data_IF_857010700751
#
_entry.id   IF_857010700751
#
_cell.length_a   1.000
_cell.length_b   1.000
_cell.length_c   1.000
_cell.angle_alpha   90.00
_cell.angle_beta   90.00
_cell.angle_gamma   90.00
#
_symmetry.space_group_name_H-M   'P 1'
#
loop_
_entity.id
_entity.type
_entity.pdbx_description
1 polymer ?
#
# COMPACT_ATOMS: atom_id res chain seq x y z
N UNK A 1 -8.45 4.26 17.28
CA UNK A 1 -8.66 3.95 19.36
C UNK A 1 -8.87 2.05 18.66
N UNK A 2 -9.65 1.56 17.67
CA UNK A 2 -9.50 0.12 17.36
C UNK A 2 -8.27 -0.40 17.45
N UNK A 3 -7.23 -0.11 16.87
CA UNK A 3 -6.03 -1.01 16.93
C UNK A 3 -5.30 -1.46 17.74
N UNK A 4 -5.23 -1.07 19.16
CA UNK A 4 -4.48 -0.90 20.20
C UNK A 4 -5.57 -2.15 20.60
N UNK A 5 -6.31 -1.94 20.89
CA UNK A 5 -7.41 -3.48 21.50
C UNK A 5 -7.29 -4.94 21.04
N UNK A 6 -6.94 -4.63 19.52
CA UNK A 6 -6.41 -6.14 18.30
C UNK A 6 -5.54 -7.09 19.29
N UNK A 7 -4.07 -6.25 19.69
CA UNK A 7 -2.90 -6.36 20.25
C UNK A 7 -3.13 -7.99 21.24
N UNK A 8 -4.49 -7.71 22.13
CA UNK A 8 -4.61 -8.37 23.29
C UNK A 8 -5.55 -9.52 22.63
N UNK A 9 -6.15 -9.46 21.50
CA UNK A 9 -7.57 -10.44 21.09
C UNK A 9 -6.94 -11.79 20.74
N UNK A 10 -6.24 -11.89 20.30
CA UNK A 10 -5.17 -13.10 19.46
C UNK A 10 -5.99 -14.56 20.03
N UNK A 11 -5.89 -14.41 21.76
CA UNK A 11 -6.20 -15.42 22.33
C UNK A 11 -7.46 -15.26 22.85
N UNK A 12 -8.35 -14.66 22.81
CA UNK A 12 -9.58 -15.04 23.66
C UNK A 12 -11.08 -14.93 22.40
N UNK A 13 -11.55 -16.19 22.06
CA UNK A 13 -12.27 -16.32 21.05
C UNK A 13 -13.40 -15.69 21.16
N UNK A 14 -14.10 -15.01 22.51
CA UNK A 14 -15.36 -14.45 22.46
C UNK A 14 -14.83 -12.68 22.46
N UNK A 15 -13.86 -12.15 22.46
CA UNK A 15 -13.07 -10.88 22.35
C UNK A 15 -12.84 -10.68 20.40
N UNK A 16 -12.57 -12.30 20.06
CA UNK A 16 -12.41 -11.53 18.13
C UNK A 16 -14.02 -11.53 17.62
N UNK A 17 -14.77 -12.45 18.77
CA UNK A 17 -16.22 -12.50 18.00
C UNK A 17 -17.10 -10.93 18.25
N UNK A 18 -16.26 -10.47 19.47
CA UNK A 18 -16.88 -8.86 19.43
C UNK A 18 -16.24 -7.83 18.69
N UNK A 19 -14.80 -8.39 18.27
CA UNK A 19 -14.39 -7.41 17.59
C UNK A 19 -14.86 -7.33 16.27
N UNK A 20 -15.17 -8.77 15.49
CA UNK A 20 -15.63 -8.89 13.93
C UNK A 20 -17.08 -8.23 14.01
N UNK A 21 -18.23 -8.12 15.34
CA UNK A 21 -18.87 -7.24 15.13
C UNK A 21 -19.21 -6.02 15.22
N UNK A 22 -17.98 -5.70 15.88
CA UNK A 22 -17.71 -4.02 16.06
C UNK A 22 -17.10 -3.34 14.03
N UNK A 23 -16.05 -4.70 13.99
CA UNK A 23 -15.57 -3.85 12.65
C UNK A 23 -16.51 -3.89 11.29
N UNK A 24 -17.71 -4.92 11.87
CA UNK A 24 -18.90 -5.48 10.94
C UNK A 24 -19.46 -4.02 10.89
N UNK A 25 -20.29 -3.24 11.99
CA UNK A 25 -21.03 -2.19 12.16
C UNK A 25 -20.37 -0.87 11.92
N UNK A 26 -18.59 -0.52 12.16
CA UNK A 26 -17.79 0.50 11.52
C UNK A 26 -18.14 -0.05 10.10
N UNK A 27 -18.22 -0.73 9.55
CA UNK A 27 -17.62 -0.84 8.12
C UNK A 27 -19.51 -0.51 7.26
N UNK A 28 -20.22 -1.24 8.09
CA UNK A 28 -22.26 -1.10 7.70
C UNK A 28 -22.20 0.72 8.12
N UNK A 29 -21.84 1.46 8.98
CA UNK A 29 -21.76 2.56 8.88
C UNK A 29 -21.22 3.81 7.95
N UNK A 30 -19.94 3.40 7.64
CA UNK A 30 -18.94 3.41 6.50
C UNK A 30 -20.20 3.80 5.15
N UNK A 31 -20.07 2.45 4.78
CA UNK A 31 -21.23 2.50 3.96
C UNK A 31 -22.32 3.42 3.33
N UNK A 32 -22.96 3.30 4.49
CA UNK A 32 -24.40 3.90 4.90
C UNK A 32 -24.00 5.67 4.79
N UNK A 33 -22.48 5.81 5.01
CA UNK A 33 -22.33 7.48 4.62
C UNK A 33 -21.74 7.27 3.53
N UNK A 34 -21.86 6.22 2.62
CA UNK A 34 -21.37 6.23 1.04
C UNK A 34 -19.53 6.74 1.44
N UNK A 35 -18.99 6.63 2.14
CA UNK A 35 -17.28 6.86 2.80
C UNK A 35 -16.71 6.54 1.37
N UNK A 36 -15.74 6.99 0.80
CA UNK A 36 -15.08 5.97 -0.13
C UNK A 36 -13.68 6.15 0.22
N UNK A 37 -12.80 5.03 -0.13
CA UNK A 37 -11.86 3.97 0.78
C UNK A 37 -10.85 5.13 1.25
N UNK A 38 -10.72 6.75 0.24
CA UNK A 38 -9.65 7.23 0.49
C UNK A 38 -10.02 8.30 2.20
N UNK A 39 -10.96 7.93 2.36
CA UNK A 39 -11.84 9.08 3.48
C UNK A 39 -11.94 8.02 4.80
N UNK A 40 -12.03 6.67 4.78
CA UNK A 40 -11.89 5.52 5.47
C UNK A 40 -9.71 5.47 5.92
N UNK A 41 -9.57 6.02 4.78
CA UNK A 41 -7.81 5.84 4.81
C UNK A 41 -7.37 7.14 6.07
N UNK A 42 -8.02 8.41 5.87
CA UNK A 42 -8.08 9.27 6.33
C UNK A 42 -8.42 9.14 8.09
N UNK A 43 -9.65 8.38 8.13
CA UNK A 43 -10.45 7.99 9.84
C UNK A 43 -9.57 7.02 10.52
N UNK A 44 -8.61 6.21 9.59
CA UNK A 44 -8.26 5.17 9.90
C UNK A 44 -6.24 5.97 10.33
N UNK A 45 -6.15 7.36 10.12
CA UNK A 45 -4.94 8.29 10.10
C UNK A 45 -3.53 7.86 9.19
N UNK A 46 -4.40 6.63 8.13
CA UNK A 46 -3.29 6.63 7.02
C UNK A 46 -2.49 7.18 5.88
N UNK A 47 -2.83 8.16 6.44
CA UNK A 47 -2.53 9.71 5.39
C UNK A 47 -1.46 10.30 6.10
N UNK A 48 -1.17 10.00 7.22
CA UNK A 48 0.00 9.97 8.03
C UNK A 48 0.83 9.40 8.14
N UNK A 49 2.01 8.86 7.43
CA UNK A 49 2.95 8.04 7.65
C UNK A 49 3.62 7.77 8.64
N UNK A 50 3.61 8.15 9.88
CA UNK A 50 4.25 7.70 11.27
C UNK A 50 3.18 7.14 12.02
N UNK A 51 1.76 6.90 11.20
CA UNK A 51 0.89 6.35 11.64
C UNK A 51 0.12 5.27 11.30
N UNK A 52 1.01 4.83 9.88
CA UNK A 52 1.10 3.12 8.80
C UNK A 52 1.46 2.45 10.22
N UNK A 53 0.14 1.54 10.17
CA UNK A 53 0.53 0.31 10.95
C UNK A 53 -0.19 -0.88 10.31
N UNK A 54 0.14 -2.37 10.57
CA UNK A 54 -0.22 -3.31 9.56
C UNK A 54 -1.85 -3.58 9.72
N UNK A 55 -2.62 -3.45 11.10
CA UNK A 55 -3.34 -3.41 11.64
C UNK A 55 -4.58 -2.49 11.05
N UNK A 56 -4.16 -1.19 11.01
CA UNK A 56 -5.49 -0.17 10.20
C UNK A 56 -5.03 -0.53 8.69
N UNK A 57 -3.77 -0.69 8.18
CA UNK A 57 -3.87 -1.40 6.58
C UNK A 57 -4.82 -2.44 6.19
N UNK A 58 -4.73 -3.24 6.79
CA UNK A 58 -5.86 -4.75 7.30
C UNK A 58 -7.18 -4.40 7.19
N UNK A 59 -7.59 -3.42 8.20
CA UNK A 59 -9.12 -2.93 8.01
C UNK A 59 -9.19 -2.17 7.04
N UNK A 60 -8.12 -1.19 6.14
CA UNK A 60 -8.61 -0.61 4.93
C UNK A 60 -8.78 -1.35 4.06
N UNK A 61 -7.94 -2.37 3.54
CA UNK A 61 -7.79 -3.76 3.03
C UNK A 61 -8.75 -4.59 2.86
N UNK A 62 -9.82 -4.84 3.68
CA UNK A 62 -11.12 -5.47 3.92
C UNK A 62 -11.96 -4.58 3.83
N UNK A 63 -11.82 -3.11 3.83
CA UNK A 63 -13.17 -2.17 3.85
C UNK A 63 -13.14 -2.02 2.28
N UNK A 64 -12.56 -2.06 1.50
CA UNK A 64 -11.97 -1.61 -0.19
C UNK A 64 -12.73 -3.21 -0.73
N UNK A 65 -12.50 -4.33 0.25
CA UNK A 65 -13.71 -5.34 -1.05
C UNK A 65 -14.93 -4.96 -0.46
N UNK A 66 -15.20 -5.37 1.07
CA UNK A 66 -16.75 -4.46 0.94
C UNK A 66 -17.64 -3.48 0.25
N UNK A 67 -16.68 -2.32 0.20
CA UNK A 67 -17.20 -1.02 -0.65
C UNK A 67 -16.64 -1.44 -2.26
N UNK A 68 -16.32 -2.62 -2.83
CA UNK A 68 -15.85 -2.55 -4.08
C UNK A 68 -17.36 -4.03 -3.96
N UNK A 69 -17.69 -4.66 -3.41
CA UNK A 69 -18.95 -5.22 -3.53
C UNK A 69 -20.24 -4.69 -3.70
N UNK A 70 -20.25 -3.39 -2.51
CA UNK A 70 -21.83 -2.38 -2.84
C UNK A 70 -21.54 -1.75 -4.28
N UNK A 71 -20.09 -1.03 -3.87
CA UNK A 71 -20.66 -0.17 -5.27
C UNK A 71 -19.73 -0.85 -6.82
N UNK A 72 -19.92 -1.72 -7.20
CA UNK A 72 -19.93 -2.38 -8.44
C UNK A 72 -19.19 -1.22 -9.40
N UNK A 73 -20.08 -0.56 -9.83
CA UNK A 73 -19.90 0.48 -11.14
C UNK A 73 -18.29 1.55 -10.68
N UNK A 74 -17.94 1.60 -9.25
CA UNK A 74 -17.39 2.65 -8.75
C UNK A 74 -15.94 1.64 -7.66
N UNK A 75 -15.78 0.90 -7.98
CA UNK A 75 -14.35 0.28 -7.36
C UNK A 75 -13.32 1.02 -7.59
N UNK A 76 -12.71 0.93 -6.58
CA UNK A 76 -11.43 1.49 -6.06
C UNK A 76 -10.75 0.08 -5.31
N UNK A 77 -9.48 0.62 -5.13
CA UNK A 77 -8.04 -0.65 -5.03
C UNK A 77 -7.42 0.42 -3.96
N UNK A 78 -6.91 -0.47 -2.94
CA UNK A 78 -5.99 -0.27 -1.81
C UNK A 78 -4.91 0.87 -2.41
N UNK A 79 -4.33 0.54 -3.30
CA UNK A 79 -3.35 1.16 -4.03
C UNK A 79 -4.22 3.34 -4.44
N UNK A 80 -4.85 2.72 -4.63
CA UNK A 80 -5.46 3.96 -5.54
C UNK A 80 -6.05 4.98 -4.17
N UNK A 81 -6.42 4.55 -3.26
CA UNK A 81 -6.54 4.90 -2.15
C UNK A 81 -5.64 5.98 -1.16
N UNK A 82 -4.86 4.84 -1.71
CA UNK A 82 -3.15 6.02 -0.95
C UNK A 82 -2.49 5.98 -1.81
N UNK A 83 -2.51 6.47 -3.43
CA UNK A 83 -1.98 7.21 -3.83
C UNK A 83 -3.06 8.89 -4.17
N UNK A 84 -4.13 8.50 -4.29
CA UNK A 84 -4.97 9.82 -3.63
C UNK A 84 -4.37 10.38 -2.29
N UNK A 85 -4.63 9.95 -1.65
CA UNK A 85 -3.88 10.33 -0.55
C UNK A 85 -2.69 10.88 -0.03
N UNK A 86 -1.65 10.68 -0.12
CA UNK A 86 -0.33 10.69 -0.55
C UNK A 86 -0.32 11.73 -1.79
N UNK A 87 -1.19 11.87 -2.49
CA UNK A 87 -1.17 12.85 -3.71
C UNK A 87 -0.51 12.39 -5.02
N UNK A 88 -0.60 11.30 -5.42
CA UNK A 88 0.58 11.01 -6.37
C UNK A 88 0.91 9.52 -6.17
N UNK A 89 1.33 8.76 -7.40
CA UNK A 89 2.25 7.71 -7.12
C UNK A 89 3.92 7.82 -6.64
N UNK A 90 4.49 9.07 -6.97
CA UNK A 90 5.87 9.45 -6.82
C UNK A 90 6.04 10.02 -5.39
N UNK A 91 4.61 10.47 -4.60
CA UNK A 91 4.29 11.28 -3.32
C UNK A 91 4.63 9.80 -2.69
N UNK A 92 3.77 8.75 -2.95
CA UNK A 92 3.59 7.61 -2.32
C UNK A 92 4.84 7.05 -2.12
N UNK A 93 5.13 6.84 -3.14
CA UNK A 93 6.88 6.11 -3.53
C UNK A 93 8.18 6.48 -2.45
N UNK A 94 8.12 8.28 -2.35
CA UNK A 94 9.07 8.55 -1.54
C UNK A 94 8.57 8.62 0.21
N UNK A 95 7.60 8.32 0.31
CA UNK A 95 7.05 7.95 1.62
C UNK A 95 7.28 6.40 2.29
N UNK A 96 6.63 5.36 1.45
CA UNK A 96 7.36 3.94 1.70
C UNK A 96 8.85 3.84 1.97
N UNK A 97 9.79 4.35 1.28
CA UNK A 97 11.25 4.68 1.06
C UNK A 97 11.44 5.17 2.84
N UNK A 98 10.59 6.30 2.99
CA UNK A 98 10.77 7.11 4.57
C UNK A 98 10.86 6.20 5.29
N UNK A 99 9.57 5.46 5.49
CA UNK A 99 9.08 4.20 6.39
C UNK A 99 10.04 3.31 6.26
N UNK A 100 10.68 2.55 5.65
CA UNK A 100 11.54 1.42 5.44
C UNK A 100 13.06 1.93 6.22
N UNK A 101 12.85 3.31 6.60
CA UNK A 101 14.11 3.90 7.95
C UNK A 101 13.41 3.59 9.13
N UNK A 102 11.95 3.45 9.38
CA UNK A 102 11.89 3.07 11.00
C UNK A 102 11.40 1.70 10.98
N UNK A 103 11.54 1.16 12.01
CA UNK A 103 11.31 -0.33 12.52
C UNK A 103 10.17 -0.68 12.13
N UNK A 104 8.93 -0.44 11.79
CA UNK A 104 8.07 -1.04 10.84
C UNK A 104 8.05 -1.92 9.52
N UNK A 105 8.33 -2.36 9.21
CA UNK A 105 9.26 -2.98 8.41
C UNK A 105 7.69 -3.50 6.90
N UNK A 106 6.76 -4.70 7.93
CA UNK A 106 5.86 -5.43 7.45
C UNK A 106 4.82 -4.72 6.46
N UNK A 107 4.74 -3.52 6.96
CA UNK A 107 3.66 -2.76 6.24
C UNK A 107 3.94 -1.98 4.89
N UNK A 108 5.26 -1.48 4.98
CA UNK A 108 6.31 -0.77 3.94
C UNK A 108 5.96 -1.91 2.52
N UNK A 109 6.45 -2.75 3.31
CA UNK A 109 6.74 -4.35 2.41
C UNK A 109 5.23 -4.31 1.60
N UNK A 110 4.35 -4.86 1.94
CA UNK A 110 2.57 -4.93 1.66
C UNK A 110 2.41 -3.99 0.46
N UNK A 111 2.55 -2.67 0.72
CA UNK A 111 2.23 -1.94 -0.33
C UNK A 111 2.98 -1.78 -1.03
N UNK A 112 4.53 -1.56 -1.11
CA UNK A 112 5.49 -1.79 -1.89
C UNK A 112 5.02 -3.17 -2.78
N UNK A 113 4.57 -4.36 -1.90
CA UNK A 113 4.08 -5.57 -3.14
C UNK A 113 3.12 -4.67 -4.24
N UNK A 114 2.47 -4.02 -3.76
CA UNK A 114 0.80 -3.88 -4.46
C UNK A 114 1.90 -2.70 -5.59
N UNK A 115 2.28 -2.10 -5.20
CA UNK A 115 3.24 -0.96 -6.26
C UNK A 115 3.74 -1.92 -7.28
N UNK A 116 4.69 -2.29 -6.67
CA UNK A 116 5.27 -3.52 -7.95
C UNK A 116 4.41 -4.41 -8.88
N UNK A 117 3.86 -4.79 -8.71
CA UNK A 117 2.96 -5.64 -9.18
C UNK A 117 2.26 -4.90 -10.17
N UNK A 118 1.63 -3.37 -9.95
CA UNK A 118 1.10 -2.61 -10.35
C UNK A 118 1.93 -2.35 -11.79
N UNK A 119 3.46 -2.11 -11.11
CA UNK A 119 4.04 -1.68 -12.55
C UNK A 119 4.41 -2.84 -13.20
N UNK A 120 4.58 -4.60 -12.56
CA UNK A 120 4.76 -5.67 -13.84
C UNK A 120 3.44 -5.64 -14.75
N UNK A 121 2.29 -4.92 -13.97
CA UNK A 121 1.17 -5.81 -14.87
C UNK A 121 1.42 -4.47 -16.06
N UNK A 122 1.88 -3.57 -15.85
CA UNK A 122 2.18 -2.55 -17.15
C UNK A 122 3.36 -2.76 -17.96
N UNK A 123 3.74 -3.84 -17.83
CA UNK A 123 5.37 -4.26 -18.25
C UNK A 123 6.29 -3.15 -17.88
N UNK A 124 6.67 -2.65 -17.10
CA UNK A 124 7.46 -2.02 -16.78
C UNK A 124 8.62 -2.28 -15.98
N UNK A 125 9.76 -2.43 -16.49
CA UNK A 125 10.94 -2.59 -16.00
C UNK A 125 11.66 -1.42 -15.11
N UNK A 126 12.24 -1.57 -14.14
CA UNK A 126 13.37 -0.48 -13.46
C UNK A 126 13.15 0.73 -14.25
N UNK A 127 14.02 0.92 -15.36
CA UNK A 127 14.15 1.56 -16.44
C UNK A 127 12.51 2.51 -16.10
N UNK A 128 11.39 1.78 -16.97
CA UNK A 128 10.46 2.37 -16.97
C UNK A 128 9.94 3.03 -15.93
N UNK A 129 9.76 2.62 -14.48
CA UNK A 129 9.21 2.73 -13.67
C UNK A 129 9.63 3.65 -13.12
N UNK A 130 11.81 4.13 -13.07
CA UNK A 130 12.03 4.94 -12.79
C UNK A 130 12.07 6.53 -13.46
N UNK A 131 12.19 6.51 -15.12
CA UNK A 131 11.92 7.65 -15.50
C UNK A 131 10.29 7.78 -15.60
N UNK A 132 9.13 7.04 -15.64
CA UNK A 132 7.89 7.66 -15.63
C UNK A 132 7.21 7.93 -14.38
N UNK A 133 8.02 7.51 -13.36
CA UNK A 133 7.03 7.69 -12.19
C UNK A 133 7.59 9.09 -11.12
N UNK A 134 9.26 8.59 -11.39
CA UNK A 134 10.22 9.63 -10.73
C UNK A 134 10.99 10.95 -11.61
N UNK A 135 10.66 10.13 -12.78
CA UNK A 135 11.88 11.49 -13.51
C UNK A 135 13.18 11.20 -13.55
N UNK A 136 13.41 10.20 -13.26
CA UNK A 136 15.02 9.79 -12.91
C UNK A 136 15.73 9.26 -14.56
N UNK A 137 16.88 9.76 -14.67
CA UNK A 137 17.64 9.08 -15.44
C UNK A 137 19.02 8.01 -15.43
N UNK A 138 19.37 7.17 -16.43
CA UNK A 138 20.55 6.07 -15.55
C UNK A 138 21.37 6.92 -15.22
N UNK A 139 21.96 8.37 -15.39
CA UNK A 139 22.93 8.89 -14.79
C UNK A 139 22.78 9.33 -13.39
N UNK A 140 21.71 9.54 -12.88
CA UNK A 140 21.22 9.94 -11.48
C UNK A 140 20.33 9.30 -10.46
N UNK A 141 19.87 7.99 -10.90
CA UNK A 141 19.16 7.54 -10.13
C UNK A 141 19.45 6.48 -9.03
N UNK A 142 20.47 6.08 -9.17
CA UNK A 142 21.40 4.97 -8.11
C UNK A 142 21.46 5.94 -6.83
N UNK A 143 22.30 7.40 -7.28
CA UNK A 143 22.05 8.42 -5.69
C UNK A 143 21.09 9.04 -5.15
N UNK A 144 20.39 8.43 -6.21
CA UNK A 144 18.55 9.49 -5.59
C UNK A 144 18.26 8.31 -4.24
N UNK A 145 17.47 9.16 -3.60
CA UNK A 145 16.61 8.49 -2.34
C UNK A 145 15.71 7.60 -2.70
N UNK A 146 15.16 7.29 -3.97
CA UNK A 146 14.56 6.06 -4.88
C UNK A 146 14.94 4.79 -4.92
N UNK A 147 16.71 4.63 -4.93
CA UNK A 147 17.24 3.94 -5.06
C UNK A 147 16.92 2.11 -4.46
N UNK A 148 16.97 2.67 -3.27
CA UNK A 148 16.33 1.00 -2.85
C UNK A 148 15.23 0.31 -3.44
N UNK A 149 14.15 1.26 -3.18
CA UNK A 149 13.02 0.76 -3.82
C UNK A 149 13.34 0.32 -5.05
N UNK A 150 13.64 1.05 -6.44
CA UNK A 150 13.88 0.85 -7.79
C UNK A 150 14.79 -0.71 -7.83
N UNK A 151 15.16 -1.33 -6.82
CA UNK A 151 16.25 -2.48 -7.02
C UNK A 151 15.21 -3.25 -6.37
N UNK A 152 15.17 -2.99 -5.37
CA UNK A 152 14.02 -4.42 -4.98
C UNK A 152 12.77 -4.63 -6.02
N UNK A 153 12.35 -3.66 -6.87
CA UNK A 153 11.67 -4.01 -8.00
C UNK A 153 11.98 -4.37 -9.25
N UNK A 154 13.26 -4.53 -9.03
CA UNK A 154 14.24 -5.01 -10.57
C UNK A 154 14.36 -6.37 -10.53
N UNK A 155 14.59 -6.78 -8.57
CA UNK A 155 14.51 -8.38 -8.31
C UNK A 155 12.90 -9.03 -8.80
N UNK A 156 12.06 -7.95 -8.16
CA UNK A 156 10.87 -8.51 -8.56
C UNK A 156 10.08 -8.89 -9.87
N UNK A 157 10.91 -8.04 -10.66
CA UNK A 157 10.37 -8.23 -11.90
C UNK A 157 11.29 -9.28 -13.26
N UNK A 158 12.59 -9.35 -12.32
CA UNK A 158 13.35 -10.36 -13.20
C UNK A 158 13.08 -12.07 -12.57
N UNK A 159 12.55 -11.99 -11.36
CA UNK A 159 12.20 -13.63 -10.97
C UNK A 159 10.85 -13.89 -11.46
N UNK A 160 9.84 -12.80 -12.19
CA UNK A 160 8.97 -13.27 -12.46
C UNK A 160 9.37 -13.09 -14.70
N UNK A 161 10.24 -12.50 -14.33
CA UNK A 161 10.38 -12.59 -16.50
C UNK A 161 11.92 -12.68 -16.28
N UNK A 162 12.32 -14.07 -16.46
CA UNK A 162 13.46 -15.12 -16.13
C UNK A 162 14.30 -14.82 -17.49
N UNK A 163 13.70 -14.56 -18.81
CA UNK A 163 13.87 -14.79 -19.87
C UNK A 163 14.36 -13.13 -20.41
N UNK A 164 14.14 -11.86 -19.78
CA UNK A 164 14.64 -10.89 -19.93
C UNK A 164 15.44 -10.06 -18.52
N UNK A 165 16.61 -10.71 -18.93
CA UNK A 165 17.76 -10.15 -17.86
C UNK A 165 17.60 -8.96 -18.12
N UNK A 166 17.44 -8.07 -16.51
CA UNK A 166 17.94 -6.51 -16.34
C UNK A 166 19.62 -6.32 -17.21
N UNK A 167 19.73 -5.24 -17.89
CA UNK A 167 21.01 -4.85 -18.14
C UNK A 167 21.87 -4.51 -17.00
N UNK A 168 22.71 -5.45 -16.05
CA UNK A 168 23.63 -4.71 -15.48
C UNK A 168 24.24 -3.61 -16.51
N UNK A 169 24.55 -2.44 -15.70
CA UNK A 169 25.00 -1.47 -16.50
C UNK A 169 26.95 -1.98 -15.99
N UNK A 170 27.23 -2.05 -17.53
CA UNK A 170 29.01 -1.93 -17.58
C UNK A 170 29.06 -0.38 -17.22
#
# INVERSE_FOLDING_TARGET
MVSRMIVKAQDDPNLKQFEDKLQTEQFRGWIKEGKKPVVVLGILKLDDPANIDKGNVKVLANYVVVYNHRFEKHKATLLQAFRNAYGGQEKLAHKLVSMNKSTDLTTSIEVEIVLSARWFEKCWNRENAMTTVFNLTPENWFSNSMAPLLVRYSSYYSERNPGQKPRVGQ
#
